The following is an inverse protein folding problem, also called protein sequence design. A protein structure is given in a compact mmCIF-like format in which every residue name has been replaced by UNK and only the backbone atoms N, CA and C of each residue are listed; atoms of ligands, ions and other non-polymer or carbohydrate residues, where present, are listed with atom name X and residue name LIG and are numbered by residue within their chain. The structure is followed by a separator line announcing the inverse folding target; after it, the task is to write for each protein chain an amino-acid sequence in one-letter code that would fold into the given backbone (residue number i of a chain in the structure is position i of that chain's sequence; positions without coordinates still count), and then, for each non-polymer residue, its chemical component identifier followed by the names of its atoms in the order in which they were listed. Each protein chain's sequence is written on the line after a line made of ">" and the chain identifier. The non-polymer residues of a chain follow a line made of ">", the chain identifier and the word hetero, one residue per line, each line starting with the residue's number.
data_IF_412766552140
#
_entry.id   IF_412766552140
#
_cell.length_a   1.000
_cell.length_b   1.000
_cell.length_c   1.000
_cell.angle_alpha   90.00
_cell.angle_beta   90.00
_cell.angle_gamma   90.00
#
_symmetry.space_group_name_H-M   'P 1'
#
loop_
_entity.id
_entity.type
_entity.pdbx_description
1 polymer ?
#
# COMPACT_ATOMS: atom_id res chain seq x y z
N UNK A 1 2.67 9.70 -4.95
CA UNK A 1 3.89 8.42 -4.05
C UNK A 1 4.76 9.00 -3.35
N UNK A 2 4.75 10.47 -2.89
CA UNK A 2 5.29 11.09 -2.23
C UNK A 2 5.43 10.89 -0.41
N UNK A 3 4.54 9.68 -0.44
CA UNK A 3 4.27 9.04 1.21
C UNK A 3 4.55 7.94 1.37
N UNK A 4 5.31 7.12 0.72
CA UNK A 4 5.69 5.47 0.66
C UNK A 4 6.56 5.27 2.18
N UNK A 5 7.52 6.21 2.32
CA UNK A 5 8.60 5.58 3.71
C UNK A 5 7.91 6.18 4.83
N UNK A 6 6.47 6.94 4.55
CA UNK A 6 5.62 7.51 6.11
C UNK A 6 4.84 6.22 6.40
N UNK A 7 3.95 5.82 4.95
CA UNK A 7 3.34 4.77 5.18
C UNK A 7 4.06 3.54 5.48
N UNK A 8 4.98 3.36 4.96
CA UNK A 8 5.85 1.85 5.76
C UNK A 8 6.88 2.07 7.20
N UNK A 9 6.77 3.56 7.90
CA UNK A 9 7.11 4.06 9.12
C UNK A 9 6.04 3.19 9.64
N UNK A 10 4.53 3.45 8.99
CA UNK A 10 3.40 3.74 10.04
C UNK A 10 3.10 2.22 10.47
N UNK A 11 3.27 1.03 9.13
CA UNK A 11 2.86 -0.34 9.24
C UNK A 11 3.91 -1.13 10.10
N UNK A 12 5.36 -0.47 10.22
CA UNK A 12 6.20 -0.68 11.00
C UNK A 12 5.67 -0.14 12.25
N UNK A 13 5.08 0.68 12.65
CA UNK A 13 5.33 0.95 13.82
C UNK A 13 4.44 0.22 14.71
N UNK A 14 2.74 0.38 13.90
CA UNK A 14 1.92 -0.23 14.63
C UNK A 14 1.99 -1.98 14.76
N UNK A 15 3.23 -2.66 13.83
CA UNK A 15 3.46 -3.48 14.21
C UNK A 15 4.46 -3.98 15.59
N UNK A 16 4.55 -2.87 15.73
CA UNK A 16 5.75 -2.57 16.96
C UNK A 16 7.22 -3.36 16.46
N UNK A 17 7.65 -3.32 15.55
CA UNK A 17 9.00 -3.38 14.93
C UNK A 17 9.69 -2.76 15.10
N UNK A 18 10.77 -2.86 14.95
CA UNK A 18 12.00 -2.03 15.19
C UNK A 18 12.94 -2.30 13.50
N UNK A 19 13.64 -0.99 13.34
CA UNK A 19 14.58 -1.29 12.07
C UNK A 19 15.74 -2.36 11.51
N UNK A 20 15.96 -2.68 12.64
CA UNK A 20 17.25 -3.72 12.95
C UNK A 20 15.83 -5.12 12.78
N UNK A 21 14.28 -5.15 13.36
CA UNK A 21 14.10 -6.44 13.33
C UNK A 21 13.62 -6.31 11.39
N UNK A 22 13.56 -5.56 10.79
CA UNK A 22 13.49 -5.66 9.00
C UNK A 22 14.65 -6.05 8.10
N UNK A 23 15.38 -5.57 9.14
CA UNK A 23 16.93 -5.20 8.15
C UNK A 23 17.47 -6.86 7.28
N UNK A 24 17.59 -7.13 6.10
CA UNK A 24 17.79 -8.09 5.67
C UNK A 24 18.96 -8.47 4.44
N UNK A 25 19.48 -9.19 4.01
CA UNK A 25 20.76 -9.12 3.42
C UNK A 25 20.82 -8.35 1.81
N UNK A 26 21.44 -7.19 2.66
CA UNK A 26 21.36 -6.28 1.41
C UNK A 26 20.43 -4.88 1.48
N UNK A 27 19.73 -5.18 2.97
CA UNK A 27 18.99 -3.88 3.35
C UNK A 27 19.37 -3.54 4.92
N UNK A 28 20.30 -2.10 4.28
CA UNK A 28 20.76 -1.88 6.22
C UNK A 28 19.66 -1.07 6.54
N UNK A 29 19.85 -1.16 8.35
CA UNK A 29 19.13 -0.34 8.92
C UNK A 29 19.03 1.06 8.93
N UNK A 30 20.32 1.87 8.35
CA UNK A 30 20.36 3.26 7.46
C UNK A 30 19.90 3.30 6.28
N UNK A 31 19.58 2.35 5.49
CA UNK A 31 18.79 2.68 4.34
C UNK A 31 17.15 2.57 4.81
N UNK A 32 16.78 1.63 5.44
CA UNK A 32 15.19 1.57 5.97
C UNK A 32 15.05 3.24 6.79
N UNK A 33 15.89 3.76 7.64
CA UNK A 33 15.79 4.84 8.20
C UNK A 33 15.76 5.97 7.20
N UNK A 34 16.92 5.78 6.03
CA UNK A 34 16.61 6.74 5.04
C UNK A 34 15.64 7.05 4.24
N UNK A 35 14.82 5.70 4.05
CA UNK A 35 13.55 5.43 3.61
C UNK A 35 12.16 6.05 3.94
N UNK A 36 12.35 5.63 5.48
CA UNK A 36 11.11 6.38 6.21
C UNK A 36 11.06 7.65 6.09
N UNK A 37 12.28 8.62 6.14
CA UNK A 37 12.54 10.18 6.03
C UNK A 37 12.85 10.50 4.63
N UNK A 38 12.57 9.75 3.65
CA UNK A 38 12.35 10.30 2.01
C UNK A 38 13.71 10.73 1.50
N UNK A 39 15.04 10.04 2.00
CA UNK A 39 16.33 10.44 1.87
C UNK A 39 17.32 8.95 0.94
N UNK A 40 15.87 8.58 0.54
CA UNK A 40 16.35 7.09 -0.28
C UNK A 40 15.30 6.44 -0.82
N UNK A 41 15.35 5.94 -1.73
CA UNK A 41 14.42 4.81 -2.86
C UNK A 41 14.72 3.87 -2.20
N UNK A 42 13.80 2.87 -2.54
CA UNK A 42 14.45 1.50 -2.78
C UNK A 42 14.06 0.61 -3.93
N UNK A 43 14.84 -0.27 -4.96
CA UNK A 43 14.18 -0.70 -6.04
C UNK A 43 12.73 -1.40 -5.70
N UNK A 44 12.57 -2.25 -6.55
CA UNK A 44 10.52 -2.70 -6.21
C UNK A 44 10.97 -4.34 -5.37
N UNK A 45 12.29 -5.05 -6.09
CA UNK A 45 12.30 -6.25 -5.12
C UNK A 45 12.71 -5.96 -3.72
N UNK A 46 13.50 -4.96 -3.48
CA UNK A 46 13.88 -4.81 -1.75
C UNK A 46 12.92 -3.74 -1.17
N UNK A 47 11.58 -3.73 -1.97
CA UNK A 47 10.71 -3.31 -1.33
C UNK A 47 9.64 -4.18 -1.00
N UNK A 48 9.38 -5.17 -1.73
CA UNK A 48 8.66 -6.26 -1.92
C UNK A 48 9.13 -7.02 -0.62
N UNK A 49 10.09 -7.51 -0.58
CA UNK A 49 10.91 -8.25 0.63
C UNK A 49 10.50 -7.07 1.97
N UNK A 50 10.84 -6.17 1.80
CA UNK A 50 9.95 -5.47 2.97
C UNK A 50 9.08 -5.66 3.85
N UNK A 51 8.06 -5.86 1.92
CA UNK A 51 6.58 -5.97 2.85
C UNK A 51 6.60 -7.34 3.58
N UNK A 52 7.38 -8.22 2.77
CA UNK A 52 7.20 -9.56 3.28
C UNK A 52 7.24 -9.80 4.74
N UNK A 53 8.22 -9.55 4.92
CA UNK A 53 9.10 -9.05 6.32
C UNK A 53 8.14 -8.20 7.45
N UNK A 54 6.82 -7.37 6.83
CA UNK A 54 6.38 -6.28 7.23
C UNK A 54 5.13 -7.67 7.78
N UNK A 55 4.85 -8.64 7.08
CA UNK A 55 3.83 -9.43 6.38
C UNK A 55 2.96 -8.50 6.24
N UNK A 56 2.50 -7.37 5.45
CA UNK A 56 1.83 -6.48 4.57
C UNK A 56 1.62 -6.79 3.03
N UNK A 57 0.39 -7.11 2.71
CA UNK A 57 -0.06 -7.19 1.42
C UNK A 57 -0.01 -5.88 0.85
N UNK A 58 0.81 -6.09 -0.80
CA UNK A 58 1.15 -4.67 -1.78
C UNK A 58 0.07 -4.07 -1.48
N UNK A 59 -1.26 -4.69 -1.91
CA UNK A 59 -2.34 -3.98 -2.04
C UNK A 59 -3.31 -3.10 -0.80
N UNK A 60 -3.12 -3.78 0.56
CA UNK A 60 -3.20 -3.22 1.82
C UNK A 60 -2.01 -1.82 1.91
N UNK A 61 -1.13 -1.94 1.97
CA UNK A 61 -0.13 -0.84 1.42
C UNK A 61 -0.54 0.24 0.66
N UNK A 62 -0.70 -0.02 -0.81
CA UNK A 62 -1.16 1.01 -1.65
C UNK A 62 -2.36 1.52 -1.20
N UNK A 63 -3.85 0.74 -0.60
CA UNK A 63 -4.68 1.42 -0.16
C UNK A 63 -4.74 2.54 0.62
N UNK A 64 -4.17 2.07 1.61
CA UNK A 64 -3.39 3.43 2.77
C UNK A 64 -2.19 4.45 2.03
N UNK A 65 -1.49 4.31 1.54
CA UNK A 65 -0.71 5.00 0.55
C UNK A 65 -1.10 6.04 -0.38
N UNK A 66 -2.56 5.40 -0.60
CA UNK A 66 -3.59 6.75 -1.43
C UNK A 66 -5.18 6.80 -0.92
N UNK A 67 -4.50 7.34 0.23
CA UNK A 67 -5.44 7.65 2.00
C UNK A 67 -6.52 7.32 1.69
N UNK A 68 -7.01 5.84 1.35
CA UNK A 68 -8.32 5.50 1.77
C UNK A 68 -8.68 5.45 0.37
N UNK A 69 -8.73 6.13 -0.68
CA UNK A 69 -8.86 6.40 -2.32
C UNK A 69 -9.35 5.12 -3.11
N UNK A 70 -10.45 4.92 -3.21
CA UNK A 70 -10.78 4.17 -4.40
C UNK A 70 -10.10 5.13 -5.85
N UNK A 71 -9.67 3.87 -6.16
CA UNK A 71 -8.91 4.02 -7.98
C UNK A 71 -10.07 4.60 -8.83
N UNK A 72 -9.61 5.27 -9.62
CA UNK A 72 -10.57 5.35 -10.60
C UNK A 72 -11.29 4.53 -11.45
N UNK A 73 -10.54 3.74 -11.46
CA UNK A 73 -10.91 1.94 -12.21
C UNK A 73 -12.41 1.82 -11.25
N UNK A 74 -12.24 1.59 -9.90
CA UNK A 74 -13.18 0.87 -8.52
C UNK A 74 -13.91 1.65 -8.89
N UNK A 75 -13.98 3.42 -8.58
CA UNK A 75 -15.26 4.09 -8.80
C UNK A 75 -15.67 3.64 -10.17
N UNK A 76 -15.42 3.69 -10.99
CA UNK A 76 -15.94 3.66 -13.00
C UNK A 76 -16.63 2.26 -12.69
N UNK A 77 -15.89 0.92 -12.06
CA UNK A 77 -16.53 -0.53 -11.85
C UNK A 77 -17.86 0.11 -11.07
N UNK A 78 -17.76 0.73 -9.70
CA UNK A 78 -19.00 0.59 -9.07
C UNK A 78 -19.76 0.98 -10.00
N UNK A 79 -19.97 2.45 -10.38
CA UNK A 79 -20.97 3.51 -11.44
C UNK A 79 -21.81 2.24 -12.69
N UNK A 80 -20.85 1.08 -13.20
CA UNK A 80 -20.92 0.74 -14.08
C UNK A 80 -21.93 -0.34 -13.25
N UNK A 81 -21.85 -1.48 -12.72
CA UNK A 81 -22.41 -2.15 -11.64
C UNK A 81 -23.88 -1.73 -11.07
N UNK A 82 -24.16 -0.29 -10.33
CA UNK A 82 -25.13 0.53 -10.21
C UNK A 82 -25.68 0.76 -11.75
N UNK A 83 -25.27 1.06 -12.31
CA UNK A 83 -25.97 0.86 -14.41
C UNK A 83 -26.90 -0.07 -14.50
N UNK A 84 -25.93 -1.22 -14.59
CA UNK A 84 -26.56 -2.28 -14.22
C UNK A 84 -27.49 -2.96 -13.70
N UNK A 85 -27.44 -2.93 -12.95
CA UNK A 85 -28.62 -3.13 -11.60
C UNK A 85 -29.92 -2.11 -12.00
N UNK A 86 -29.84 -0.81 -12.45
CA UNK A 86 -30.61 -0.11 -12.36
C UNK A 86 -31.76 -0.18 -14.03
N UNK A 87 -31.13 -0.34 -15.00
CA UNK A 87 -31.65 -0.74 -16.06
C UNK A 87 -32.11 -2.74 -15.93
N UNK A 88 -31.77 -3.85 -15.08
CA UNK A 88 -32.13 -4.75 -15.05
C UNK A 88 -33.78 -4.73 -14.05
N UNK A 89 -33.65 -3.80 -12.91
CA UNK A 89 -34.90 -3.46 -12.19
C UNK A 89 -36.15 -3.32 -13.12
N UNK A 90 -35.55 -2.64 -14.23
CA UNK A 90 -37.05 -2.22 -15.20
C UNK A 90 -37.58 -2.69 -16.30
N UNK A 91 -36.63 -3.96 -16.35
CA UNK A 91 -37.57 -5.45 -17.44
C UNK A 91 -38.60 -5.99 -16.11
N UNK A 92 -38.39 -5.79 -14.92
CA UNK A 92 -38.96 -7.13 -14.04
C UNK A 92 -40.26 -5.99 -13.22
N UNK A 93 -40.33 -4.93 -13.80
CA UNK A 93 -41.68 -3.80 -12.59
C UNK A 93 -42.55 -3.83 -14.09
#
# INVERSE_FOLDING_TARGET
>A
MQKFGEVFQKFRKARGLKLKDLAIAGLSISQLSRLEHRKTELTVTKFMQTLDELNVLLAEFMYVAHEFQQTSSAKLFAKLEAGLIFKNKKYFA
#
